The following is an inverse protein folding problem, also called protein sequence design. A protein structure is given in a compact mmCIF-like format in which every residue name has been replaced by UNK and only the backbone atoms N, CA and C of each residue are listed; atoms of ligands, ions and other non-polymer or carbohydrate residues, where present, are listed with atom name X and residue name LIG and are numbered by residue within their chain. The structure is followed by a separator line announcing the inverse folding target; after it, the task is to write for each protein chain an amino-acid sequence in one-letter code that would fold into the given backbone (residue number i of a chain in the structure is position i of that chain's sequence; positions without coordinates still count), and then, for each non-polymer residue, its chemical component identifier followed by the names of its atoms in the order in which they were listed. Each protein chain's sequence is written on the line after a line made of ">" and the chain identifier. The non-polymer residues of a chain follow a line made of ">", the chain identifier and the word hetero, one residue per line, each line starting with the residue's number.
data_IF_098185527197
#
_entry.id   IF_098185527197
#
_cell.length_a   1.000
_cell.length_b   1.000
_cell.length_c   1.000
_cell.angle_alpha   90.00
_cell.angle_beta   90.00
_cell.angle_gamma   90.00
#
_symmetry.space_group_name_H-M   'P 1'
#
loop_
_entity.id
_entity.type
_entity.pdbx_description
1 polymer ?
#
# COMPACT_ATOMS: atom_id res chain seq x y z
N UNK A 1 -16.26 24.62 -14.30
CA UNK A 1 -15.62 23.83 -15.10
C UNK A 1 -13.93 23.48 -14.67
N UNK A 2 -14.28 22.35 -13.72
CA UNK A 2 -12.88 21.89 -13.65
C UNK A 2 -12.32 21.07 -14.72
N UNK A 3 -11.34 21.96 -15.59
CA UNK A 3 -10.89 20.75 -16.08
C UNK A 3 -9.83 19.88 -15.01
N UNK A 4 -10.16 18.72 -14.31
CA UNK A 4 -9.52 18.05 -13.70
C UNK A 4 -8.21 17.33 -14.40
N UNK A 5 -7.35 17.51 -13.79
CA UNK A 5 -6.18 16.98 -13.93
C UNK A 5 -6.15 15.34 -13.58
N UNK A 6 -5.81 14.30 -14.94
CA UNK A 6 -6.07 13.12 -14.15
C UNK A 6 -5.32 12.76 -12.91
N UNK A 7 -5.81 11.92 -11.95
CA UNK A 7 -5.03 12.16 -10.84
C UNK A 7 -4.30 10.70 -10.55
N UNK A 8 -4.32 10.10 -11.65
CA UNK A 8 -3.53 8.83 -11.88
C UNK A 8 -3.23 8.76 -13.21
N UNK A 9 -1.78 7.94 -13.57
CA UNK A 9 -1.24 7.58 -15.58
C UNK A 9 -1.24 6.24 -15.15
N UNK A 10 -2.45 5.72 -16.21
CA UNK A 10 -2.67 4.26 -16.16
C UNK A 10 -1.70 4.12 -17.43
N UNK A 11 -0.96 2.48 -17.48
CA UNK A 11 -0.08 2.09 -18.16
C UNK A 11 0.13 0.75 -18.32
N UNK A 12 0.63 0.05 -19.15
CA UNK A 12 0.57 -1.16 -19.42
C UNK A 12 1.91 -1.23 -19.00
N UNK A 13 2.33 -2.91 -18.84
CA UNK A 13 3.56 -3.71 -18.35
C UNK A 13 4.50 -2.65 -19.07
N UNK A 14 4.60 -2.56 -20.42
CA UNK A 14 5.53 -1.88 -21.12
C UNK A 14 6.16 -0.26 -20.36
N UNK A 15 4.84 0.74 -20.62
CA UNK A 15 5.23 1.85 -19.86
C UNK A 15 5.30 1.74 -18.37
N UNK A 16 4.85 1.03 -17.75
CA UNK A 16 5.61 0.66 -15.80
C UNK A 16 6.72 0.56 -15.91
N UNK A 17 7.58 -0.18 -16.93
CA UNK A 17 8.95 -0.89 -16.76
C UNK A 17 9.67 0.51 -17.50
N UNK A 18 8.82 0.94 -18.35
CA UNK A 18 10.07 1.86 -18.50
C UNK A 18 9.88 3.35 -17.86
N UNK A 19 8.60 3.49 -16.81
CA UNK A 19 8.35 4.70 -16.06
C UNK A 19 9.58 4.46 -14.74
N UNK A 20 10.12 2.71 -14.22
CA UNK A 20 10.99 2.61 -13.22
C UNK A 20 12.02 2.95 -13.90
N UNK A 21 12.74 2.48 -15.13
CA UNK A 21 14.34 2.75 -15.82
C UNK A 21 14.71 3.87 -15.84
N UNK A 22 13.80 4.82 -16.11
CA UNK A 22 14.00 6.54 -16.31
C UNK A 22 13.80 6.83 -14.74
N UNK A 23 13.29 6.04 -13.45
CA UNK A 23 12.85 7.32 -12.46
C UNK A 23 14.73 7.57 -11.97
N UNK A 24 14.77 8.55 -10.85
CA UNK A 24 15.56 8.79 -10.25
C UNK A 24 15.51 7.73 -8.90
N UNK A 25 15.05 6.65 -8.89
CA UNK A 25 14.52 5.20 -7.53
C UNK A 25 16.69 5.31 -7.68
N UNK A 26 16.78 4.74 -6.72
CA UNK A 26 17.52 3.31 -6.06
C UNK A 26 17.22 2.50 -6.81
N UNK A 27 18.85 1.50 -7.17
CA UNK A 27 18.60 0.40 -7.67
C UNK A 27 18.26 -1.17 -6.81
N UNK A 28 17.71 -0.46 -6.14
CA UNK A 28 16.91 -1.58 -5.11
C UNK A 28 16.08 -1.50 -4.87
N UNK A 29 14.93 -0.63 -4.90
CA UNK A 29 13.58 -0.24 -5.73
C UNK A 29 13.11 -0.20 -6.85
N UNK A 30 14.22 -0.25 -7.74
CA UNK A 30 13.76 -0.61 -9.19
C UNK A 30 13.90 -1.81 -9.45
N UNK A 31 14.87 -2.86 -8.63
CA UNK A 31 14.79 -3.57 -8.73
C UNK A 31 13.58 -4.88 -8.12
N UNK A 32 12.89 -4.23 -6.80
CA UNK A 32 11.75 -4.47 -6.17
C UNK A 32 10.46 -4.37 -7.29
N UNK A 33 10.06 -3.04 -7.77
CA UNK A 33 9.42 -2.65 -8.66
C UNK A 33 8.91 -3.70 -10.36
N UNK A 34 10.52 -3.43 -10.33
CA UNK A 34 10.22 -4.32 -12.34
C UNK A 34 10.30 -6.22 -11.64
N UNK A 35 10.62 -6.62 -10.33
CA UNK A 35 9.96 -7.58 -10.04
C UNK A 35 8.35 -7.63 -9.62
N UNK A 36 7.95 -6.73 -9.06
CA UNK A 36 6.02 -6.76 -9.04
C UNK A 36 5.62 -6.76 -10.70
N UNK A 37 5.87 -5.48 -11.54
CA UNK A 37 6.03 -5.93 -12.74
C UNK A 37 5.91 -7.25 -13.57
N UNK A 38 6.96 -7.69 -13.60
CA UNK A 38 7.32 -8.86 -14.24
C UNK A 38 6.86 -10.00 -13.72
N UNK A 39 6.21 -10.11 -12.23
CA UNK A 39 5.08 -11.23 -12.14
C UNK A 39 3.55 -10.95 -12.72
N UNK A 40 2.84 -9.90 -13.00
CA UNK A 40 1.79 -9.73 -13.40
C UNK A 40 1.61 -8.88 -15.09
N UNK A 41 2.20 -9.96 -15.95
CA UNK A 41 2.33 -9.23 -17.35
C UNK A 41 1.33 -8.48 -18.18
N UNK A 42 0.57 -8.84 -17.51
CA UNK A 42 -1.03 -8.88 -18.20
C UNK A 42 -2.05 -7.80 -17.76
N UNK A 43 -1.75 -7.42 -16.71
CA UNK A 43 -2.41 -6.21 -15.84
C UNK A 43 -1.66 -4.98 -16.22
N UNK A 44 -2.16 -3.83 -16.25
CA UNK A 44 -2.60 -2.56 -16.33
C UNK A 44 -2.03 -1.97 -14.89
N UNK A 45 -0.92 -0.88 -15.00
CA UNK A 45 -0.41 -0.10 -13.90
C UNK A 45 -0.63 1.23 -13.83
N UNK A 46 -0.50 2.13 -12.42
CA UNK A 46 -0.60 3.37 -12.68
C UNK A 46 0.41 4.32 -11.64
N UNK A 47 0.46 4.89 -11.80
CA UNK A 47 1.11 5.98 -10.97
C UNK A 47 0.91 6.82 -10.53
N UNK A 48 1.02 7.67 -9.29
CA UNK A 48 0.06 9.03 -8.94
C UNK A 48 0.49 10.05 -9.94
N UNK A 49 -0.38 11.32 -9.51
CA UNK A 49 -0.07 12.62 -10.04
C UNK A 49 0.57 13.28 -8.98
N UNK A 50 1.45 13.96 -8.94
CA UNK A 50 1.67 14.84 -7.72
C UNK A 50 0.63 15.35 -7.14
N UNK A 51 -0.24 16.08 -7.97
CA UNK A 51 -1.61 16.56 -7.06
C UNK A 51 -2.77 15.25 -6.17
N UNK A 52 -2.55 14.34 -6.73
CA UNK A 52 -2.95 13.41 -5.41
C UNK A 52 -2.60 13.28 -4.40
N UNK A 53 -1.45 12.94 -4.00
CA UNK A 53 -0.59 12.92 -2.82
C UNK A 53 -0.78 14.33 -1.93
N UNK A 54 -0.83 15.22 -2.52
CA UNK A 54 -0.98 16.72 -2.17
C UNK A 54 -2.07 16.78 -1.37
N UNK A 55 -3.48 16.24 -2.68
CA UNK A 55 -4.94 16.09 -2.32
C UNK A 55 -5.05 15.24 -0.62
N UNK A 56 -4.59 14.37 -0.39
CA UNK A 56 -4.17 13.42 0.28
C UNK A 56 -3.82 14.32 1.50
N UNK A 57 -2.53 14.92 2.06
CA UNK A 57 -1.68 15.45 2.50
C UNK A 57 -2.54 16.58 3.42
N UNK A 58 -3.57 17.18 2.45
CA UNK A 58 -4.51 18.25 2.59
C UNK A 58 -5.75 17.96 3.34
N UNK A 59 -6.29 16.70 2.64
CA UNK A 59 -7.21 16.06 3.28
C UNK A 59 -6.91 15.37 4.84
N UNK A 60 -6.26 14.99 5.55
CA UNK A 60 -5.67 14.21 6.22
C UNK A 60 -4.91 15.17 7.15
N UNK A 61 -4.62 16.23 6.84
CA UNK A 61 -4.11 17.09 7.37
C UNK A 61 -2.65 16.85 7.80
N UNK A 62 -1.71 15.73 6.98
CA UNK A 62 -0.09 15.34 7.26
C UNK A 62 0.82 15.62 6.29
N UNK A 63 2.38 15.36 6.41
CA UNK A 63 2.95 15.74 6.02
C UNK A 63 3.18 14.20 5.40
N UNK A 64 2.89 13.73 4.28
CA UNK A 64 3.46 12.51 3.49
C UNK A 64 5.20 12.41 3.22
N UNK A 65 6.44 11.67 3.72
CA UNK A 65 7.61 11.13 3.99
C UNK A 65 8.17 11.51 2.24
N UNK A 66 8.77 12.65 1.71
CA UNK A 66 9.43 12.10 0.52
C UNK A 66 9.61 10.83 -0.53
N UNK A 67 10.41 10.50 0.14
CA UNK A 67 10.64 8.39 -0.15
C UNK A 67 9.48 7.87 -0.58
N UNK A 68 8.07 8.12 -0.39
CA UNK A 68 6.89 7.47 -0.35
C UNK A 68 6.08 8.36 -2.00
N UNK A 69 6.22 9.58 -2.12
CA UNK A 69 5.85 10.92 -2.91
C UNK A 69 6.88 10.20 -4.53
N UNK A 70 7.99 10.12 -4.05
CA UNK A 70 9.08 9.82 -5.11
C UNK A 70 8.52 8.34 -5.91
N UNK A 71 8.50 7.14 -4.81
CA UNK A 71 8.16 5.85 -5.29
C UNK A 71 6.77 5.86 -6.19
N UNK A 72 5.39 6.31 -5.45
CA UNK A 72 4.00 6.30 -5.85
C UNK A 72 4.15 7.07 -7.02
N UNK A 73 4.82 8.44 -7.32
CA UNK A 73 5.18 9.16 -8.67
C UNK A 73 5.91 8.20 -9.83
N UNK A 74 6.19 7.21 -9.46
CA UNK A 74 6.85 6.08 -10.52
C UNK A 74 5.89 4.70 -10.56
N UNK A 75 5.62 4.16 -9.77
CA UNK A 75 4.84 3.43 -9.62
C UNK A 75 3.69 2.96 -8.07
N UNK A 76 2.74 3.30 -8.26
CA UNK A 76 1.65 3.45 -7.12
C UNK A 76 0.99 1.88 -6.72
N UNK A 77 0.60 1.44 -7.90
CA UNK A 77 -0.41 -0.23 -8.25
C UNK A 77 -0.79 -0.17 -9.30
N UNK A 78 -1.33 -1.73 -9.02
CA UNK A 78 -2.33 -2.24 -10.63
C UNK A 78 -3.49 -0.98 -10.60
N UNK A 79 -3.90 -0.96 -11.89
CA UNK A 79 -5.16 -0.56 -12.01
C UNK A 79 -6.37 -1.40 -12.23
N UNK A 80 -6.88 -1.30 -11.67
CA UNK A 80 -8.36 -1.77 -11.75
C UNK A 80 -9.35 -1.25 -12.30
N UNK A 81 -10.07 -1.56 -13.79
CA UNK A 81 -11.16 -0.61 -13.92
C UNK A 81 -11.91 -0.69 -13.54
N UNK A 82 -12.39 -1.40 -12.74
CA UNK A 82 -13.44 -1.28 -11.48
C UNK A 82 -13.38 -0.97 -10.48
N UNK A 83 -13.74 0.09 -10.27
CA UNK A 83 -13.68 0.98 -9.30
C UNK A 83 -14.91 0.02 -7.78
N UNK A 84 -14.93 -0.39 -8.24
CA UNK A 84 -16.39 -1.18 -7.30
C UNK A 84 -16.38 -1.81 -5.94
N UNK A 85 -16.91 -1.99 -5.40
CA UNK A 85 -17.10 -3.24 -4.24
C UNK A 85 -17.60 -4.19 -4.84
N UNK A 86 -17.07 -5.37 -4.21
CA UNK A 86 -15.73 -5.75 -3.55
C UNK A 86 -14.29 -4.99 -4.30
N UNK A 87 -13.42 -4.52 -3.24
CA UNK A 87 -11.93 -4.20 -3.56
C UNK A 87 -11.18 -4.65 -4.14
N UNK A 88 -10.40 -4.84 -5.11
CA UNK A 88 -9.20 -5.10 -5.66
C UNK A 88 -8.52 -5.46 -4.17
N UNK A 89 -8.12 -7.16 -3.62
CA UNK A 89 -7.16 -7.84 -2.94
C UNK A 89 -6.14 -8.47 -2.76
N UNK A 90 -5.31 -8.05 -2.38
CA UNK A 90 -3.92 -8.50 -2.54
C UNK A 90 -3.54 -9.05 -1.24
N UNK A 91 -2.99 -10.44 -1.55
CA UNK A 91 -2.14 -11.40 -0.48
C UNK A 91 -0.50 -11.43 -0.99
N UNK A 92 -0.18 -11.25 0.44
CA UNK A 92 1.86 -11.35 0.49
C UNK A 92 2.39 -12.37 0.48
N UNK A 93 3.55 -12.68 0.37
CA UNK A 93 4.27 -13.42 1.03
C UNK A 93 4.68 -12.90 2.37
N UNK A 94 5.56 -14.02 3.39
CA UNK A 94 5.69 -14.14 4.74
C UNK A 94 6.93 -12.40 4.66
N UNK A 95 6.40 -11.67 6.02
CA UNK A 95 7.67 -10.53 5.91
C UNK A 95 8.57 -10.24 5.86
N UNK A 96 9.67 -9.29 5.60
CA UNK A 96 10.64 -9.15 6.28
C UNK A 96 11.14 -9.39 7.93
N UNK A 97 10.01 -9.04 8.62
CA UNK A 97 10.40 -9.06 10.02
C UNK A 97 9.28 -9.64 10.65
N UNK A 98 9.63 -10.02 11.81
CA UNK A 98 8.75 -10.58 12.68
C UNK A 98 7.45 -9.66 12.93
N UNK A 99 6.00 -9.84 12.97
CA UNK A 99 5.32 -9.09 13.18
C UNK A 99 3.95 -9.96 13.16
N UNK A 100 2.56 -9.25 13.58
CA UNK A 100 1.39 -9.95 13.79
C UNK A 100 1.07 -10.67 12.92
N UNK A 101 1.84 -10.27 11.15
CA UNK A 101 1.15 -10.87 10.04
C UNK A 101 1.67 -12.16 9.99
N UNK A 102 3.18 -12.11 10.44
CA UNK A 102 4.08 -13.29 10.03
C UNK A 102 3.27 -14.51 11.15
N UNK A 103 2.65 -14.48 12.36
CA UNK A 103 2.31 -15.09 13.45
C UNK A 103 1.07 -15.87 12.90
N UNK A 104 0.07 -15.30 12.65
CA UNK A 104 -1.08 -15.56 11.97
C UNK A 104 -1.27 -16.39 11.01
N UNK A 105 -1.96 -17.90 11.18
CA UNK A 105 -1.61 -19.30 10.65
C UNK A 105 -2.91 -18.86 9.26
N UNK A 106 -3.91 -17.68 9.22
CA UNK A 106 -4.58 -17.43 8.71
C UNK A 106 -4.52 -16.81 7.48
N UNK A 107 -5.08 -16.76 6.12
CA UNK A 107 -5.03 -16.36 5.05
C UNK A 107 -5.35 -14.86 4.80
N UNK A 108 -4.64 -13.77 5.15
CA UNK A 108 -4.64 -12.76 5.19
C UNK A 108 -4.55 -12.05 3.91
N UNK A 109 -5.99 -11.09 3.72
CA UNK A 109 -6.00 -10.40 2.59
C UNK A 109 -6.29 -8.65 2.68
N UNK A 110 -4.98 -8.33 2.08
CA UNK A 110 -5.15 -7.27 2.10
C UNK A 110 -5.64 -6.08 0.82
N UNK A 111 -6.44 -5.25 1.26
CA UNK A 111 -6.61 -3.62 0.28
C UNK A 111 -6.11 -2.44 0.77
N UNK A 112 -5.36 -2.82 -0.36
CA UNK A 112 -4.46 -1.23 -0.41
C UNK A 112 -5.05 0.32 -0.71
N UNK A 113 -4.92 1.03 0.04
CA UNK A 113 -5.73 2.31 0.01
C UNK A 113 -4.87 3.17 1.04
N UNK A 114 -4.59 4.03 0.74
CA UNK A 114 -4.41 5.41 1.58
C UNK A 114 -4.99 6.20 2.44
N UNK A 115 -4.68 6.29 3.84
CA UNK A 115 -5.56 7.47 4.36
C UNK A 115 -6.37 6.51 5.35
N UNK A 116 -7.41 7.03 6.23
CA UNK A 116 -8.02 6.79 7.61
C UNK A 116 -9.62 6.50 6.77
N UNK A 117 -10.04 6.00 7.08
CA UNK A 117 -11.84 5.40 7.02
C UNK A 117 -12.60 7.04 7.63
N UNK A 118 -12.14 7.40 8.88
CA UNK A 118 -13.08 8.08 10.07
C UNK A 118 -12.26 9.01 10.38
N UNK A 119 -13.20 10.21 11.48
CA UNK A 119 -12.36 11.26 12.24
C UNK A 119 -11.49 10.45 13.57
N UNK A 120 -12.27 9.24 13.82
CA UNK A 120 -11.30 8.19 15.06
C UNK A 120 -10.24 7.54 14.89
N UNK A 121 -10.44 7.35 13.62
CA UNK A 121 -9.06 6.44 13.54
C UNK A 121 -7.82 7.86 12.75
N UNK A 122 -8.24 8.55 12.47
CA UNK A 122 -7.27 10.17 12.14
C UNK A 122 -6.66 9.83 13.43
N UNK A 123 -7.27 10.43 14.54
CA UNK A 123 -7.08 10.98 15.98
C UNK A 123 -6.06 10.01 16.50
N UNK A 124 -6.57 8.43 16.48
CA UNK A 124 -5.71 7.27 16.91
C UNK A 124 -5.06 7.00 15.99
N UNK A 125 -4.72 6.76 14.78
CA UNK A 125 -3.05 6.50 13.81
C UNK A 125 -2.52 7.16 13.07
N UNK A 126 -3.00 8.49 13.21
CA UNK A 126 -2.10 9.62 12.62
C UNK A 126 -1.57 10.60 13.80
N UNK A 127 -2.88 10.97 14.49
CA UNK A 127 -2.60 12.26 15.66
C UNK A 127 -1.72 11.74 16.69
N UNK A 128 -2.37 10.47 17.03
CA UNK A 128 -1.60 9.62 18.18
C UNK A 128 -0.38 8.68 17.87
N UNK A 129 -0.26 8.02 17.20
CA UNK A 129 0.84 7.35 16.86
C UNK A 129 1.59 7.29 15.99
N UNK A 130 0.89 8.54 15.00
CA UNK A 130 2.14 8.95 13.74
C UNK A 130 2.53 8.34 12.56
N UNK A 131 1.13 7.02 12.32
CA UNK A 131 1.60 6.49 11.30
C UNK A 131 0.24 6.83 10.32
N UNK A 132 0.54 6.85 8.89
CA UNK A 132 -0.30 6.86 7.98
C UNK A 132 -0.78 5.44 7.19
N UNK A 133 -2.05 5.16 7.23
CA UNK A 133 -2.25 4.09 6.62
C UNK A 133 -1.90 3.77 5.79
N UNK A 134 -1.47 2.46 4.90
CA UNK A 134 -1.86 2.90 3.10
C UNK A 134 -1.95 1.35 2.80
N UNK A 135 -1.97 0.05 3.61
CA UNK A 135 -3.63 -0.80 3.65
C UNK A 135 -4.26 -1.06 4.76
N UNK A 136 -4.68 -2.10 4.41
CA UNK A 136 -5.89 -2.85 5.80
C UNK A 136 -6.22 -4.36 5.35
N UNK A 137 -5.95 -5.32 6.55
CA UNK A 137 -6.79 -6.46 6.43
C UNK A 137 -8.15 -6.37 6.43
N UNK A 138 -9.04 -6.85 5.00
CA UNK A 138 -10.04 -7.03 4.76
C UNK A 138 -10.96 -8.02 5.56
N UNK A 139 -11.77 -7.52 6.17
CA UNK A 139 -12.84 -8.37 6.25
C UNK A 139 -12.53 -8.45 8.67
N UNK A 140 -11.54 -8.03 8.77
CA UNK A 140 -11.34 -8.04 10.20
C UNK A 140 -11.07 -6.74 10.97
N UNK A 141 -10.90 -5.72 10.12
CA UNK A 141 -10.35 -4.41 10.15
C UNK A 141 -8.95 -4.20 11.69
N UNK A 142 -8.48 -5.87 11.84
CA UNK A 142 -7.47 -6.33 12.97
C UNK A 142 -5.92 -5.58 12.74
N UNK A 143 -5.70 -5.33 11.35
CA UNK A 143 -4.31 -5.57 11.23
C UNK A 143 -4.30 -4.25 9.96
N UNK A 144 -3.06 -3.40 9.50
CA UNK A 144 -3.10 -2.18 9.43
C UNK A 144 -1.60 -2.37 8.55
N UNK A 145 -0.81 -1.94 7.46
CA UNK A 145 0.02 -1.19 7.01
C UNK A 145 0.25 0.08 6.76
N UNK A 146 1.27 0.36 7.36
CA UNK A 146 1.68 2.10 7.24
C UNK A 146 2.60 2.63 7.45
N UNK A 147 3.05 4.02 6.77
CA UNK A 147 4.03 4.60 7.02
C UNK A 147 4.62 5.39 8.10
N UNK A 148 5.39 5.07 8.68
CA UNK A 148 5.93 6.58 10.00
C UNK A 148 6.04 7.82 9.33
N UNK A 149 5.01 8.52 9.91
CA UNK A 149 5.18 9.81 10.14
C UNK A 149 6.25 10.98 10.80
N UNK A 150 6.02 10.25 11.72
CA UNK A 150 7.60 10.77 12.80
C UNK A 150 8.60 10.91 12.37
N UNK A 151 9.15 9.93 12.10
CA UNK A 151 10.95 9.52 11.48
C UNK A 151 10.73 9.87 9.50
N UNK A 152 10.28 10.67 8.83
CA UNK A 152 10.59 11.16 7.35
C UNK A 152 11.42 10.19 7.20
N UNK A 153 12.54 10.12 7.79
CA UNK A 153 13.59 8.97 7.25
C UNK A 153 13.36 7.69 6.88
N UNK A 154 12.32 7.22 8.01
CA UNK A 154 12.11 5.70 7.99
C UNK A 154 11.39 5.48 6.68
N UNK A 155 11.54 4.71 5.64
CA UNK A 155 11.26 4.01 4.37
C UNK A 155 10.93 2.63 4.43
N UNK A 156 10.40 1.86 5.75
CA UNK A 156 9.67 0.96 6.13
C UNK A 156 8.50 1.27 6.19
N UNK A 157 7.72 0.06 6.19
CA UNK A 157 6.25 -0.16 6.20
C UNK A 157 6.02 -1.12 7.64
N UNK A 158 5.48 -0.32 8.16
CA UNK A 158 5.35 -1.11 9.70
C UNK A 158 3.88 -1.56 9.77
N UNK A 159 3.53 -2.63 10.38
CA UNK A 159 2.28 -3.47 10.65
C UNK A 159 2.12 -2.70 11.76
N UNK A 160 0.85 -2.64 12.33
CA UNK A 160 0.16 -2.52 13.62
C UNK A 160 -1.39 -3.32 13.68
N UNK A 161 -1.82 -3.22 14.97
CA UNK A 161 -3.07 -3.59 15.24
C UNK A 161 -4.07 -2.03 15.23
N UNK A 162 -5.15 -2.27 15.14
CA UNK A 162 -6.12 -1.30 14.86
C UNK A 162 -7.09 -1.71 15.86
N UNK A 163 -7.04 -3.18 16.45
CA UNK A 163 -7.46 -3.23 17.98
C UNK A 163 -6.97 -3.05 19.47
N UNK A 164 -5.71 -2.89 19.12
CA UNK A 164 -4.76 -3.24 19.79
C UNK A 164 -4.55 -1.98 20.81
N UNK A 165 -4.70 -0.99 19.25
CA UNK A 165 -4.20 0.55 19.36
C UNK A 165 -5.42 0.87 20.32
N UNK A 166 -6.98 0.59 20.03
CA UNK A 166 -7.96 1.14 20.74
C UNK A 166 -7.92 0.89 22.29
N UNK A 167 -7.57 -0.28 22.45
CA UNK A 167 -7.64 -1.24 23.44
C UNK A 167 -6.19 0.04 24.55
N UNK A 168 -5.29 0.47 24.23
CA UNK A 168 -4.21 0.79 24.64
C UNK A 168 -5.03 2.60 25.06
N UNK A 169 -5.28 2.72 23.98
CA UNK A 169 -5.55 4.59 23.80
C UNK A 169 -6.85 4.39 25.45
N UNK A 170 -7.83 4.02 24.99
CA UNK A 170 -9.19 3.46 26.18
C UNK A 170 -7.89 3.35 27.83
N UNK A 171 -6.87 2.34 27.55
CA UNK A 171 -6.17 2.44 29.08
C UNK A 171 -5.13 3.58 29.43
N UNK A 172 -5.04 4.80 28.51
CA UNK A 172 -4.64 5.86 28.43
C UNK A 172 -2.85 5.48 28.38
N UNK A 173 -2.71 4.49 27.77
CA UNK A 173 -1.48 3.82 27.14
C UNK A 173 -0.36 4.51 25.89
N UNK A 174 0.56 4.62 25.84
CA UNK A 174 1.69 5.07 24.91
C UNK A 174 1.21 4.32 23.20
N UNK A 175 0.95 4.46 22.58
CA UNK A 175 1.10 4.12 21.22
C UNK A 175 2.35 3.52 20.25
N UNK A 176 3.31 4.57 20.58
CA UNK A 176 4.25 5.09 20.18
C UNK A 176 5.27 3.75 19.61
N UNK A 177 5.18 2.67 20.45
CA UNK A 177 6.46 1.37 20.60
C UNK A 177 5.66 0.20 19.61
N UNK A 178 4.22 0.76 19.41
CA UNK A 178 3.63 -0.78 19.01
C UNK A 178 3.40 -1.59 17.87
N UNK A 179 3.78 -0.60 16.66
CA UNK A 179 3.96 -0.50 15.35
C UNK A 179 5.35 -1.55 14.80
N UNK A 180 5.18 -2.84 14.59
CA UNK A 180 6.49 -3.43 13.89
C UNK A 180 6.89 -3.17 12.25
N UNK A 181 8.09 -3.12 12.33
CA UNK A 181 8.35 -3.13 10.59
C UNK A 181 8.11 -4.31 10.10
N UNK A 182 7.34 -4.15 8.95
CA UNK A 182 7.06 -5.66 8.35
C UNK A 182 7.54 -5.99 6.78
N UNK A 183 7.76 -4.71 6.06
CA UNK A 183 8.74 -4.90 5.18
C UNK A 183 9.86 -3.89 5.03
N UNK A 184 11.08 -4.24 4.38
CA UNK A 184 11.79 -3.21 4.30
C UNK A 184 11.94 -1.27 3.81
N UNK A 185 10.96 -1.54 2.83
CA UNK A 185 10.29 -0.65 2.18
C UNK A 185 8.80 -0.90 1.11
N UNK A 186 8.15 0.22 0.73
CA UNK A 186 6.98 0.20 0.01
C UNK A 186 7.50 -0.72 -1.35
N UNK A 187 8.40 -0.98 -2.20
CA UNK A 187 8.91 -1.13 -3.21
C UNK A 187 9.10 -2.69 -2.61
N UNK A 188 9.37 -3.21 -1.82
CA UNK A 188 9.75 -4.75 -1.27
C UNK A 188 8.66 -5.02 -0.93
N UNK A 189 7.34 -4.23 -0.36
CA UNK A 189 6.08 -4.69 0.07
C UNK A 189 5.50 -5.03 -1.29
N UNK A 190 5.28 -4.26 -2.72
CA UNK A 190 4.83 -4.61 -3.59
C UNK A 190 5.48 -5.81 -4.28
N UNK A 191 6.23 -5.97 -4.48
CA UNK A 191 7.48 -7.36 -5.13
C UNK A 191 7.11 -8.43 -3.86
N UNK A 192 6.38 -8.80 -2.93
CA UNK A 192 5.96 -9.76 -1.85
C UNK A 192 4.61 -9.80 -2.17
N UNK A 193 3.82 -9.46 -3.83
CA UNK A 193 2.69 -9.75 -3.27
C UNK A 193 2.52 -10.98 -4.03
N UNK A 194 1.93 -12.30 -3.58
CA UNK A 194 1.35 -13.12 -4.39
C UNK A 194 0.09 -13.70 -5.25
N UNK A 195 -0.54 -12.41 -4.91
CA UNK A 195 -2.15 -12.69 -5.66
C UNK A 195 -2.77 -11.71 -5.10
N UNK A 196 -3.70 -11.48 -5.92
CA UNK A 196 -4.41 -10.75 -6.61
C UNK A 196 -5.88 -11.25 -6.33
N UNK A 197 -6.69 -10.36 -5.40
CA UNK A 197 -8.44 -11.14 -5.70
C UNK A 197 -9.20 -9.66 -6.22
N UNK A 198 -9.78 -9.86 -7.54
CA UNK A 198 -11.09 -9.00 -8.14
C UNK A 198 -12.09 -8.91 -7.71
N UNK A 199 -12.42 -7.52 -8.10
CA UNK A 199 -14.19 -7.63 -7.50
C UNK A 199 -15.00 -8.73 -7.95
N UNK A 200 -14.60 -9.10 -9.25
CA UNK A 200 -15.60 -10.29 -9.62
C UNK A 200 -15.65 -11.87 -9.00
N UNK A 201 -14.25 -11.66 -8.52
CA UNK A 201 -14.30 -13.01 -7.37
C UNK A 201 -12.70 -13.97 -8.21
N UNK A 202 -12.31 -13.36 -9.47
CA UNK A 202 -11.39 -13.87 -10.01
C UNK A 202 -10.03 -13.39 -9.29
N UNK A 203 -8.95 -14.43 -9.02
CA UNK A 203 -7.58 -14.43 -8.48
C UNK A 203 -6.38 -14.28 -9.69
N UNK A 204 -5.73 -14.02 -9.69
CA UNK A 204 -4.47 -13.41 -10.49
C UNK A 204 -3.28 -14.13 -9.82
N UNK A 205 -2.79 -15.05 -9.07
CA UNK A 205 -1.15 -15.35 -8.83
C UNK A 205 0.13 -15.20 -9.79
N UNK A 206 1.34 -14.81 -9.04
CA UNK A 206 2.03 -14.40 -9.13
C UNK A 206 3.04 -15.00 -10.21
N UNK A 207 3.47 -14.93 -11.36
CA UNK A 207 3.55 -15.22 -12.71
C UNK A 207 3.26 -16.19 -13.47
N UNK A 208 1.57 -16.43 -13.21
CA UNK A 208 0.75 -17.34 -14.32
C UNK A 208 0.66 -15.72 -15.06
N UNK A 209 0.85 -16.41 -16.36
CA UNK A 209 0.04 -15.72 -17.74
C UNK A 209 -1.74 -16.20 -17.68
N UNK A 210 -2.62 -15.27 -17.38
CA UNK A 210 -4.12 -15.50 -17.53
C UNK A 210 -4.29 -16.52 -18.49
N UNK A 211 -4.39 -17.72 -18.77
CA UNK A 211 -5.31 -18.56 -19.74
C UNK A 211 -6.71 -17.57 -19.44
N UNK A 212 -7.13 -17.12 -20.68
CA UNK A 212 -8.08 -16.70 -20.91
C UNK A 212 -9.05 -18.23 -21.54
N UNK A 213 -9.98 -18.68 -20.19
CA UNK A 213 -11.09 -19.96 -20.75
C UNK A 213 -12.00 -18.66 -21.85
N UNK A 214 -11.64 -19.69 -22.95
CA UNK A 214 -12.97 -18.41 -23.53
C UNK A 214 -13.83 -19.51 -23.40
#
# INVERSE_FOLDING_TARGET
>A
MSSGTPSELIGSYRDAIHWISTSPLHTEDKGNLKKFITNYPNLSFFRNAPEEIIRHEREDRVQIPRWFHEIRQVLAFIHSPTLTHPPTLVRFEEPDYDCSMSDSGEIQWYQLKIGVMGDDDRDLFIDKAGLYPIATWFGTDQSYLAINLRDPSDGRIHEFSGADYWDMSFNGESLEEESQPAFTSYSRMLSRILEFKFADGSTVLAGQTQHQNK
#
